data_IF_173436867570
#
_entry.id   IF_173436867570
#
_cell.length_a   1.000
_cell.length_b   1.000
_cell.length_c   1.000
_cell.angle_alpha   90.00
_cell.angle_beta   90.00
_cell.angle_gamma   90.00
#
_symmetry.space_group_name_H-M   'P 1'
#
loop_
_entity.id
_entity.type
_entity.pdbx_description
1 polymer ?
#
# COMPACT_ATOMS: atom_id res chain seq x y z
N UNK A 1 6.39 13.51 6.06
CA UNK A 1 5.43 13.05 5.34
C UNK A 1 4.17 13.75 6.34
N UNK A 2 3.13 14.45 6.39
CA UNK A 2 1.91 14.64 7.04
C UNK A 2 0.71 13.72 6.93
N UNK A 3 0.36 13.64 8.48
CA UNK A 3 -0.73 12.54 8.53
C UNK A 3 -1.98 12.73 7.52
N UNK A 4 -2.09 13.96 6.62
CA UNK A 4 -2.97 14.21 5.99
C UNK A 4 -2.76 13.71 4.50
N UNK A 5 -1.28 13.74 4.30
CA UNK A 5 -0.85 13.16 3.26
C UNK A 5 -1.12 11.33 3.31
N UNK A 6 -0.87 11.19 4.48
CA UNK A 6 -0.94 9.44 4.36
C UNK A 6 -2.35 9.03 4.16
N UNK A 7 -3.29 9.58 4.82
CA UNK A 7 -4.97 9.67 4.84
C UNK A 7 -5.01 9.59 3.08
N UNK A 8 -4.71 10.23 2.33
CA UNK A 8 -4.71 10.81 1.41
C UNK A 8 -4.04 9.52 0.14
N UNK A 9 -2.97 9.16 0.50
CA UNK A 9 -2.56 8.57 -0.36
C UNK A 9 -2.79 7.00 0.23
N UNK A 10 -3.61 6.57 1.25
CA UNK A 10 -3.91 5.33 1.50
C UNK A 10 -4.95 5.15 0.70
N UNK A 11 -5.94 5.90 0.75
CA UNK A 11 -7.45 6.05 0.02
C UNK A 11 -6.65 5.08 -1.34
N UNK A 12 -5.79 5.91 -2.07
CA UNK A 12 -5.49 5.80 -3.74
C UNK A 12 -5.12 4.37 -3.65
N UNK A 13 -3.76 4.14 -2.90
CA UNK A 13 -3.51 2.33 -2.51
C UNK A 13 -4.87 1.49 -2.72
N UNK A 14 -5.52 1.92 -1.56
CA UNK A 14 -6.79 1.06 -1.36
C UNK A 14 -7.74 0.54 -2.93
N UNK A 15 -7.86 1.92 -3.20
CA UNK A 15 -8.87 1.74 -5.00
C UNK A 15 -7.91 0.91 -6.17
N UNK A 16 -6.07 0.94 -5.88
CA UNK A 16 -5.52 0.68 -6.43
C UNK A 16 -5.42 -1.17 -6.42
N UNK A 17 -5.55 -1.41 -5.31
CA UNK A 17 -5.67 -2.97 -4.65
C UNK A 17 -6.70 -3.68 -5.17
N UNK A 18 -8.37 -2.88 -5.53
CA UNK A 18 -9.30 -3.07 -6.04
C UNK A 18 -9.29 -3.86 -7.29
N UNK A 19 -8.03 -2.98 -7.98
CA UNK A 19 -7.94 -3.59 -9.35
C UNK A 19 -6.90 -4.61 -9.90
N UNK A 20 -5.71 -4.43 -8.50
CA UNK A 20 -4.49 -5.40 -8.94
C UNK A 20 -4.89 -6.55 -8.12
N UNK A 21 -5.07 -6.81 -7.08
CA UNK A 21 -5.13 -7.78 -6.47
C UNK A 21 -3.92 -7.81 -5.37
N UNK A 22 -2.85 -9.02 -5.35
CA UNK A 22 -2.05 -9.08 -4.43
C UNK A 22 -0.59 -8.27 -5.15
N UNK A 23 -0.40 -7.19 -4.92
CA UNK A 23 0.51 -6.98 -5.15
C UNK A 23 2.28 -6.24 -4.55
N UNK A 24 3.20 -6.39 -4.87
CA UNK A 24 4.35 -6.09 -3.88
C UNK A 24 4.56 -4.81 -3.65
N UNK A 25 4.87 -3.80 -2.68
CA UNK A 25 4.84 -2.87 -2.38
C UNK A 25 5.71 -1.83 -3.55
N UNK A 26 6.90 -2.67 -4.29
CA UNK A 26 7.76 -1.39 -4.63
C UNK A 26 6.94 -1.57 -6.43
N UNK A 27 6.32 -3.03 -6.65
CA UNK A 27 5.01 -2.60 -8.01
C UNK A 27 4.46 -1.76 -7.82
N UNK A 28 3.47 -1.67 -6.60
CA UNK A 28 2.48 -0.74 -6.55
C UNK A 28 3.27 0.90 -6.58
N UNK A 29 4.26 1.05 -5.88
CA UNK A 29 4.74 2.37 -5.65
C UNK A 29 5.15 2.86 -7.11
N UNK A 30 5.79 1.93 -7.89
CA UNK A 30 5.93 2.38 -9.38
C UNK A 30 4.52 2.87 -10.31
N UNK A 31 3.65 1.76 -10.04
CA UNK A 31 2.22 2.42 -10.49
C UNK A 31 1.47 3.75 -9.96
N UNK A 32 1.90 3.60 -9.10
CA UNK A 32 1.16 4.95 -8.59
C UNK A 32 2.37 6.33 -8.94
N UNK A 33 3.24 5.76 -9.07
CA UNK A 33 4.18 6.89 -9.05
C UNK A 33 4.63 7.58 -8.10
N UNK A 34 4.23 7.18 -6.71
CA UNK A 34 4.84 7.18 -5.51
C UNK A 34 6.30 6.83 -4.60
N UNK A 35 6.68 6.75 -3.88
CA UNK A 35 8.08 6.46 -3.07
C UNK A 35 7.75 4.95 -2.84
N UNK A 36 8.59 4.13 -2.82
CA UNK A 36 8.58 3.20 -1.95
C UNK A 36 7.95 3.63 -0.48
N UNK A 37 8.63 4.36 0.14
CA UNK A 37 8.78 4.63 1.58
C UNK A 37 7.33 5.23 1.82
N UNK A 38 6.89 6.18 1.18
CA UNK A 38 5.50 6.51 1.01
C UNK A 38 4.32 5.49 0.91
N UNK A 39 4.76 4.80 0.19
CA UNK A 39 3.43 3.39 -0.31
C UNK A 39 3.70 2.70 1.57
N UNK A 40 4.73 2.61 1.52
CA UNK A 40 4.92 1.38 2.62
C UNK A 40 4.41 2.38 4.27
N UNK A 41 4.72 3.37 4.11
CA UNK A 41 3.87 4.05 5.27
C UNK A 41 2.49 4.13 5.54
N UNK A 42 1.79 3.92 4.16
CA UNK A 42 0.45 3.80 3.94
C UNK A 42 -0.10 2.82 3.64
N UNK A 43 0.59 2.04 3.47
CA UNK A 43 0.52 0.50 3.75
C UNK A 43 -0.02 0.18 5.31
N UNK A 44 1.17 0.59 5.97
CA UNK A 44 0.65 0.59 7.67
C UNK A 44 -0.08 1.00 8.11
N UNK A 45 -0.41 2.18 7.65
CA UNK A 45 -1.66 2.81 8.19
C UNK A 45 -3.32 2.14 7.56
N UNK A 46 -3.23 1.55 6.28
CA UNK A 46 -4.28 0.73 6.13
C UNK A 46 -4.39 -0.70 6.64
N UNK A 47 -2.96 -1.05 7.19
CA UNK A 47 -3.15 -2.23 7.74
C UNK A 47 -3.82 -2.39 9.43
N UNK A 48 -3.05 -1.20 9.94
CA UNK A 48 -3.55 -0.76 11.33
C UNK A 48 -5.38 -0.64 11.12
N UNK A 49 -5.51 -0.36 10.01
CA UNK A 49 -7.27 0.07 9.90
C UNK A 49 -7.82 -1.05 9.56
N UNK A 50 -6.99 -2.17 9.47
CA UNK A 50 -7.94 -3.08 8.54
C UNK A 50 -8.39 -3.68 7.26
N UNK A 51 -7.87 -2.89 6.53
CA UNK A 51 -8.01 -2.88 5.36
C UNK A 51 -7.64 -3.65 4.23
N UNK A 52 -6.04 -3.55 4.43
CA UNK A 52 -5.59 -4.51 4.01
C UNK A 52 -4.68 -5.52 4.45
N UNK A 53 -3.96 -6.41 3.72
CA UNK A 53 -3.22 -7.21 4.50
C UNK A 53 -1.78 -6.87 4.09
N UNK A 54 -0.86 -7.45 4.83
CA UNK A 54 0.54 -7.15 4.30
C UNK A 54 1.32 -8.38 4.62
N UNK A 55 2.40 -9.38 4.15
CA UNK A 55 2.76 -10.22 3.91
C UNK A 55 3.74 -10.43 3.17
N UNK A 56 4.90 -11.54 3.36
CA UNK A 56 5.93 -11.21 2.49
C UNK A 56 6.22 -12.39 1.98
N UNK A 57 6.56 -12.93 0.66
CA UNK A 57 6.43 -13.60 -0.49
C UNK A 57 7.58 -13.19 -0.89
N UNK A 58 8.89 -14.59 -0.84
CA UNK A 58 9.80 -14.39 -1.80
C UNK A 58 10.51 -13.03 -1.03
N UNK A 59 10.76 -12.76 0.31
CA UNK A 59 11.51 -11.67 0.88
C UNK A 59 10.63 -10.59 0.46
N UNK A 60 9.93 -10.52 -0.24
CA UNK A 60 9.20 -9.49 -0.68
C UNK A 60 7.88 -9.03 -0.03
N UNK A 61 7.95 -7.79 0.36
CA UNK A 61 6.43 -6.76 0.99
C UNK A 61 5.52 -7.07 -0.05
N UNK A 62 4.57 -7.82 0.50
CA UNK A 62 3.14 -7.69 -0.97
C UNK A 62 1.90 -7.26 0.34
N UNK A 63 0.63 -6.47 -0.73
CA UNK A 63 0.08 -6.12 -0.43
C UNK A 63 -1.23 -6.86 -1.19
N UNK A 64 -2.63 -7.06 -0.20
CA UNK A 64 -3.91 -7.42 -0.24
C UNK A 64 -4.65 -6.38 0.30
N UNK A 65 -5.82 -6.27 -0.66
CA UNK A 65 -6.89 -6.02 0.14
C UNK A 65 -7.21 -6.53 0.69
N UNK A 66 -8.21 -6.65 2.04
CA UNK A 66 -8.71 -6.83 2.83
C UNK A 66 -10.22 -7.47 2.29
#
# INVERSE_FOLDING_TARGET
>A
MEKTNIGFKAGIILNKLGETGLITIAELARKLNVSADETALAAGWLARESKVYIERRNGLLCLKKE
#
